data_IF_393190940068
#
_entry.id   IF_393190940068
#
_cell.length_a   1.000
_cell.length_b   1.000
_cell.length_c   1.000
_cell.angle_alpha   90.00
_cell.angle_beta   90.00
_cell.angle_gamma   90.00
#
_symmetry.space_group_name_H-M   'P 1'
#
loop_
_entity.id
_entity.type
_entity.pdbx_description
1 polymer ?
#
# COMPACT_ATOMS: atom_id res chain seq x y z
N UNK A 1 -5.86 -40.60 -8.90
CA UNK A 1 -6.52 -41.28 -7.24
C UNK A 1 -7.19 -41.86 -7.71
N UNK A 2 -7.10 -43.17 -7.05
CA UNK A 2 -7.33 -44.70 -7.30
C UNK A 2 -7.66 -45.51 -6.05
N UNK A 3 -8.46 -46.14 -5.32
CA UNK A 3 -8.76 -47.44 -4.64
C UNK A 3 -9.09 -47.10 -2.94
N UNK A 4 -9.12 -45.93 -2.53
CA UNK A 4 -9.05 -45.71 -1.33
C UNK A 4 -10.86 -45.41 -0.61
N UNK A 5 -11.46 -45.50 -1.55
CA UNK A 5 -13.21 -45.50 -1.20
C UNK A 5 -13.73 -47.47 -1.44
N UNK A 6 -13.80 -48.05 -0.25
CA UNK A 6 -14.22 -49.35 0.23
C UNK A 6 -15.99 -49.18 -0.91
N UNK A 7 -16.42 -48.67 -1.09
CA UNK A 7 -17.34 -48.64 -1.68
C UNK A 7 -17.24 -48.07 -3.37
N UNK A 8 -17.78 -49.01 -4.19
CA UNK A 8 -17.82 -49.00 -5.53
C UNK A 8 -18.67 -47.42 -6.19
N UNK A 9 -19.31 -47.51 -5.61
CA UNK A 9 -20.65 -46.02 -6.11
C UNK A 9 -19.50 -44.84 -5.67
N UNK A 10 -18.54 -44.70 -5.00
CA UNK A 10 -18.05 -43.56 -4.53
C UNK A 10 -16.69 -43.55 -5.38
N UNK A 11 -16.52 -44.49 -6.10
CA UNK A 11 -15.27 -44.42 -7.07
C UNK A 11 -14.88 -43.09 -8.23
N UNK A 12 -15.78 -42.90 -8.35
CA UNK A 12 -15.66 -41.45 -9.43
C UNK A 12 -15.94 -40.17 -7.98
N UNK A 13 -15.51 -40.37 -6.93
CA UNK A 13 -15.56 -38.06 -5.94
C UNK A 13 -14.44 -38.30 -6.00
N UNK A 14 -14.01 -36.87 -6.44
CA UNK A 14 -12.77 -36.74 -6.05
C UNK A 14 -13.02 -35.34 -4.64
N UNK A 15 -12.11 -35.77 -3.63
CA UNK A 15 -12.43 -34.56 -2.38
C UNK A 15 -11.20 -33.62 -2.42
N UNK A 16 -11.30 -32.30 -2.25
CA UNK A 16 -10.20 -31.57 -1.84
C UNK A 16 -10.43 -30.73 -0.35
N UNK A 17 -9.71 -31.28 0.43
CA UNK A 17 -9.88 -31.01 2.15
C UNK A 17 -8.57 -30.23 2.20
N UNK A 18 -8.92 -29.23 3.23
CA UNK A 18 -8.15 -28.14 3.26
C UNK A 18 -8.02 -27.62 4.76
N UNK A 19 -7.68 -27.72 5.73
CA UNK A 19 -7.53 -27.20 7.76
C UNK A 19 -7.93 -25.50 7.53
N UNK A 20 -8.33 -25.42 8.18
CA UNK A 20 -8.99 -24.24 9.11
C UNK A 20 -8.50 -23.97 10.03
N UNK A 21 -7.58 -23.15 10.04
CA UNK A 21 -6.46 -22.82 11.63
C UNK A 21 -6.94 -21.65 11.79
N UNK A 22 -7.45 -21.58 13.45
CA UNK A 22 -8.41 -20.92 14.27
C UNK A 22 -6.40 -19.57 14.74
N UNK A 23 -7.32 -17.96 14.81
CA UNK A 23 -6.78 -16.91 15.87
C UNK A 23 -5.42 -17.86 16.20
N UNK A 24 -5.27 -18.97 16.98
CA UNK A 24 -4.30 -19.49 17.62
C UNK A 24 -3.01 -20.35 17.04
N UNK A 25 -3.70 -20.50 15.75
CA UNK A 25 -2.73 -21.65 14.31
C UNK A 25 -3.08 -22.68 14.65
N UNK A 26 -4.24 -23.20 15.79
CA UNK A 26 -4.75 -25.00 16.22
C UNK A 26 -6.20 -24.92 15.01
N UNK A 27 -5.54 -26.68 14.96
CA UNK A 27 -6.91 -26.81 13.43
C UNK A 27 -8.27 -26.81 14.06
N UNK A 28 -9.25 -25.63 13.74
CA UNK A 28 -10.41 -25.86 14.27
C UNK A 28 -11.50 -26.03 13.10
N UNK A 29 -10.87 -26.66 12.06
CA UNK A 29 -11.69 -26.87 11.16
C UNK A 29 -11.43 -27.55 9.61
N UNK A 30 -11.94 -28.61 9.16
CA UNK A 30 -11.37 -28.49 7.68
C UNK A 30 -12.54 -28.39 6.31
N UNK A 31 -11.98 -27.44 5.29
CA UNK A 31 -12.84 -27.33 4.43
C UNK A 31 -12.96 -28.44 3.50
N UNK A 32 -14.02 -28.94 3.39
CA UNK A 32 -13.89 -30.93 2.01
C UNK A 32 -15.12 -29.46 1.24
N UNK A 33 -14.36 -29.80 -0.33
CA UNK A 33 -15.13 -29.87 -1.17
C UNK A 33 -15.16 -31.15 -2.09
N UNK A 34 -16.28 -31.69 -2.20
CA UNK A 34 -16.66 -33.28 -3.21
C UNK A 34 -16.94 -32.77 -4.70
N UNK A 35 -16.27 -33.43 -5.09
CA UNK A 35 -16.69 -33.44 -7.13
C UNK A 35 -17.02 -34.50 -7.42
N UNK A 36 -17.89 -34.98 -8.14
CA UNK A 36 -18.16 -35.89 -9.39
C UNK A 36 -17.32 -36.50 -10.34
N UNK A 37 -16.08 -35.80 -10.47
CA UNK A 37 -15.23 -35.66 -11.36
C UNK A 37 -14.13 -36.92 -10.98
N UNK A 38 -13.89 -37.71 -12.07
CA UNK A 38 -13.16 -39.28 -12.29
C UNK A 38 -11.87 -38.36 -11.85
N UNK A 39 -11.55 -37.04 -12.42
CA UNK A 39 -9.85 -36.86 -12.04
C UNK A 39 -10.05 -34.95 -11.27
N UNK A 40 -8.83 -35.28 -10.29
CA UNK A 40 -8.83 -34.06 -9.24
C UNK A 40 -8.53 -32.92 -10.72
N UNK A 41 -9.04 -31.52 -10.34
CA UNK A 41 -8.77 -30.11 -11.05
C UNK A 41 -8.23 -29.09 -9.84
N UNK A 42 -6.54 -28.56 -10.15
CA UNK A 42 -5.91 -28.18 -9.88
C UNK A 42 -6.76 -26.77 -9.49
N UNK A 43 -7.93 -26.18 -10.36
CA UNK A 43 -8.60 -24.63 -10.43
C UNK A 43 -9.32 -24.97 -8.62
N UNK A 44 -9.90 -26.17 -8.82
CA UNK A 44 -11.11 -26.26 -7.67
C UNK A 44 -10.11 -26.47 -6.14
N UNK A 45 -8.98 -27.11 -6.52
CA UNK A 45 -7.98 -26.88 -4.78
C UNK A 45 -7.79 -25.89 -4.79
N UNK A 46 -7.15 -25.36 -5.88
CA UNK A 46 -6.45 -23.31 -4.82
C UNK A 46 -7.90 -22.73 -4.70
N UNK A 47 -9.11 -22.88 -4.59
CA UNK A 47 -10.18 -22.49 -4.69
C UNK A 47 -10.46 -22.50 -3.34
N UNK A 48 -10.04 -23.86 -3.19
CA UNK A 48 -10.76 -24.28 -1.39
C UNK A 48 -9.93 -23.95 -0.92
N UNK A 49 -8.43 -24.08 -0.98
CA UNK A 49 -7.73 -23.40 -0.15
C UNK A 49 -7.38 -21.98 -0.14
N UNK A 50 -7.93 -21.39 -1.57
CA UNK A 50 -8.42 -19.82 -0.80
C UNK A 50 -9.18 -18.72 -0.41
N UNK A 51 -10.26 -20.25 -0.44
CA UNK A 51 -11.74 -19.79 0.74
C UNK A 51 -11.30 -20.37 1.92
N UNK A 52 -10.68 -21.39 2.96
CA UNK A 52 -9.85 -21.61 4.18
C UNK A 52 -9.02 -20.30 4.38
N UNK A 53 -8.15 -19.83 3.74
CA UNK A 53 -7.63 -18.73 3.71
C UNK A 53 -8.53 -17.42 4.38
N UNK A 54 -9.59 -17.09 3.24
CA UNK A 54 -10.57 -16.52 3.47
C UNK A 54 -11.19 -16.22 5.12
N UNK A 55 -11.44 -17.82 5.01
CA UNK A 55 -12.17 -18.06 6.82
C UNK A 55 -11.27 -17.65 8.09
N UNK A 56 -10.29 -18.20 7.43
CA UNK A 56 -8.88 -17.99 8.53
C UNK A 56 -8.37 -16.39 9.10
N UNK A 57 -8.96 -15.82 8.12
CA UNK A 57 -8.75 -14.25 7.78
C UNK A 57 -9.63 -13.82 8.51
N UNK A 58 -10.64 -13.89 8.64
CA UNK A 58 -11.98 -13.50 9.30
C UNK A 58 -12.06 -13.97 10.42
N UNK A 59 -12.03 -14.97 10.68
CA UNK A 59 -11.83 -15.46 12.65
C UNK A 59 -10.70 -14.97 13.03
N UNK A 60 -9.50 -14.17 12.42
CA UNK A 60 -8.55 -13.63 12.84
C UNK A 60 -9.29 -12.10 13.08
N UNK A 61 -9.90 -11.43 12.18
CA UNK A 61 -10.17 -10.59 12.03
C UNK A 61 -11.13 -10.19 13.30
N UNK A 62 -11.97 -10.97 14.06
CA UNK A 62 -12.90 -10.84 15.25
C UNK A 62 -12.65 -11.07 15.84
N UNK A 63 -11.07 -11.96 16.09
CA UNK A 63 -10.47 -12.37 17.53
C UNK A 63 -9.80 -10.83 17.62
N UNK A 64 -9.13 -10.02 17.23
CA UNK A 64 -8.14 -8.66 17.01
C UNK A 64 -9.88 -7.81 17.55
N UNK A 65 -10.53 -7.86 17.16
CA UNK A 65 -11.90 -7.00 17.35
C UNK A 65 -12.23 -6.80 18.89
N UNK A 66 -11.98 -7.96 19.24
CA UNK A 66 -12.16 -8.46 20.46
C UNK A 66 -10.93 -7.73 21.66
N UNK A 67 -9.90 -7.52 21.12
CA UNK A 67 -8.53 -7.40 22.00
C UNK A 67 -8.16 -6.37 22.28
N UNK A 68 -9.59 -5.08 21.56
CA UNK A 68 -9.33 -3.56 21.36
C UNK A 68 -8.75 -2.93 20.47
N UNK A 69 -9.29 -2.30 19.69
CA UNK A 69 -8.64 -2.14 18.13
C UNK A 69 -8.10 -0.70 18.44
N UNK A 70 -7.93 0.29 19.87
CA UNK A 70 -7.23 1.17 20.34
C UNK A 70 -5.96 0.38 20.70
N UNK A 71 -5.21 -0.45 21.37
CA UNK A 71 -4.26 -1.19 21.73
C UNK A 71 -3.09 -1.20 20.25
N UNK A 72 -3.96 -2.40 19.55
CA UNK A 72 -3.63 -2.60 18.44
C UNK A 72 -2.93 -1.28 17.80
N UNK A 73 -3.83 -0.25 17.62
CA UNK A 73 -3.73 0.62 16.57
C UNK A 73 -2.17 1.79 16.99
N UNK A 74 -2.56 1.84 18.48
CA UNK A 74 -1.29 2.38 19.06
C UNK A 74 0.03 1.99 18.98
N UNK A 75 -0.11 0.28 19.02
CA UNK A 75 1.26 -0.24 18.63
C UNK A 75 1.48 -0.13 17.29
N UNK A 76 0.61 -0.46 16.46
CA UNK A 76 0.96 -0.29 15.29
C UNK A 76 1.39 0.99 14.58
N UNK A 77 1.05 2.31 15.03
CA UNK A 77 1.61 3.41 14.99
C UNK A 77 2.90 3.87 15.68
N UNK A 78 3.18 3.04 16.93
CA UNK A 78 4.44 2.84 17.78
C UNK A 78 5.66 2.34 16.53
N UNK A 79 5.49 1.30 16.02
CA UNK A 79 5.95 0.27 15.11
C UNK A 79 6.86 1.02 14.29
N UNK A 80 6.33 2.27 13.26
CA UNK A 80 6.55 2.85 12.18
C UNK A 80 7.33 4.12 12.62
N UNK A 81 7.14 4.79 14.00
CA UNK A 81 8.14 5.33 14.82
C UNK A 81 9.10 4.59 15.31
N UNK A 82 9.33 3.90 15.64
CA UNK A 82 10.82 3.03 16.73
C UNK A 82 11.48 3.46 15.47
N UNK A 83 12.64 3.47 16.21
CA UNK A 83 14.25 3.72 15.57
C UNK A 83 14.34 2.11 15.58
N UNK A 84 14.42 1.59 16.52
CA UNK A 84 14.68 0.31 16.88
C UNK A 84 13.91 -1.06 16.08
N UNK A 85 14.75 -2.21 15.52
CA UNK A 85 14.22 -3.53 14.73
C UNK A 85 12.88 -3.51 15.56
N UNK A 86 11.66 -3.83 14.56
CA UNK A 86 10.14 -4.13 15.75
C UNK A 86 9.52 -5.56 14.32
N UNK A 87 9.15 -6.21 14.69
CA UNK A 87 8.01 -7.86 13.97
C UNK A 87 7.22 -7.80 15.06
N UNK A 88 6.13 -7.83 13.68
CA UNK A 88 5.00 -8.22 14.61
C UNK A 88 4.30 -9.49 13.58
N UNK A 89 4.63 -10.97 14.97
CA UNK A 89 4.68 -12.24 15.21
C UNK A 89 2.93 -12.88 15.16
N UNK A 90 2.41 -13.77 14.10
CA UNK A 90 1.68 -14.05 14.40
C UNK A 90 1.61 -15.43 14.23
N UNK A 91 0.79 -16.50 14.99
CA UNK A 91 0.89 -18.19 14.92
C UNK A 91 0.17 -18.86 13.38
N UNK A 92 1.40 -19.64 13.45
CA UNK A 92 2.24 -20.27 13.97
C UNK A 92 3.82 -20.30 14.33
N UNK A 93 3.93 -18.40 14.05
CA UNK A 93 5.25 -18.37 13.69
C UNK A 93 5.23 -17.31 12.08
N UNK A 94 4.32 -16.94 11.85
CA UNK A 94 4.20 -16.08 10.57
C UNK A 94 4.44 -14.61 11.18
N UNK A 95 5.79 -14.22 10.47
CA UNK A 95 6.05 -12.80 10.65
C UNK A 95 5.49 -11.79 9.51
N UNK A 96 4.01 -11.18 10.56
CA UNK A 96 2.69 -10.71 9.58
C UNK A 96 3.26 -9.36 9.63
N UNK A 97 3.90 -8.59 10.08
CA UNK A 97 5.11 -7.13 9.74
C UNK A 97 6.17 -6.90 10.60
N UNK A 98 6.54 -5.97 9.88
CA UNK A 98 8.55 -5.47 10.68
C UNK A 98 8.66 -3.82 9.89
N UNK A 99 9.21 -3.16 10.50
CA UNK A 99 9.38 -1.83 10.20
C UNK A 99 10.70 -1.94 9.63
N UNK A 100 10.82 -0.74 9.23
CA UNK A 100 11.57 -0.64 8.30
C UNK A 100 13.38 -1.31 8.67
N UNK A 101 13.54 -0.20 10.20
CA UNK A 101 14.81 -1.03 10.73
C UNK A 101 14.82 -2.20 11.12
N UNK A 102 13.88 -3.56 11.55
CA UNK A 102 13.98 -4.73 11.09
C UNK A 102 14.22 -5.54 9.49
N UNK A 103 13.40 -4.59 8.45
CA UNK A 103 14.20 -4.67 7.56
C UNK A 103 15.32 -5.08 6.81
N UNK A 104 15.80 -3.97 7.51
CA UNK A 104 17.27 -3.51 7.49
C UNK A 104 18.08 -4.54 8.13
N UNK A 105 18.02 -5.16 9.45
CA UNK A 105 18.55 -5.56 10.21
C UNK A 105 18.87 -7.25 9.73
N UNK A 106 17.72 -8.01 9.22
CA UNK A 106 17.50 -9.22 8.86
C UNK A 106 17.98 -9.19 7.05
N UNK A 107 17.94 -8.06 6.55
CA UNK A 107 18.73 -8.32 5.28
C UNK A 107 17.76 -8.60 3.93
N UNK A 108 16.33 -7.93 4.71
CA UNK A 108 15.03 -7.91 3.19
C UNK A 108 14.24 -8.86 3.70
N UNK A 109 14.17 -9.32 4.76
CA UNK A 109 12.61 -10.17 5.27
C UNK A 109 11.79 -10.07 4.71
N UNK A 110 11.47 -11.20 3.35
CA UNK A 110 10.06 -11.58 3.12
C UNK A 110 8.88 -11.12 3.93
N UNK A 111 7.29 -10.40 3.29
CA UNK A 111 6.38 -10.34 4.26
C UNK A 111 5.85 -11.94 4.51
N UNK A 112 5.36 -12.80 5.11
CA UNK A 112 5.24 -14.03 5.55
C UNK A 112 6.40 -15.02 5.88
N UNK A 113 7.50 -14.37 5.92
CA UNK A 113 8.53 -14.92 6.50
C UNK A 113 8.38 -15.76 8.12
N UNK A 114 9.04 -16.70 8.68
CA UNK A 114 8.94 -17.86 9.46
C UNK A 114 9.35 -16.92 10.21
N UNK A 115 9.72 -17.24 11.48
CA UNK A 115 10.25 -16.58 12.85
C UNK A 115 11.49 -17.50 13.31
N UNK A 116 10.99 -18.94 13.06
CA UNK A 116 12.29 -19.81 13.14
C UNK A 116 13.48 -19.31 12.40
N UNK A 117 13.14 -19.58 11.18
CA UNK A 117 14.18 -18.92 9.99
C UNK A 117 14.97 -18.11 10.32
N UNK A 118 14.21 -16.59 10.89
CA UNK A 118 14.95 -15.40 11.16
C UNK A 118 15.84 -15.42 12.84
N UNK A 119 14.93 -15.60 14.14
CA UNK A 119 15.36 -15.87 15.21
C UNK A 119 15.65 -16.67 15.34
N UNK A 120 16.26 -17.84 14.49
CA UNK A 120 16.20 -19.27 15.74
C UNK A 120 14.82 -20.21 16.65
N UNK A 121 13.67 -19.43 17.13
CA UNK A 121 13.10 -19.79 17.72
C UNK A 121 11.53 -19.77 17.33
N UNK A 122 11.06 -21.57 17.74
CA UNK A 122 9.57 -21.24 17.16
C UNK A 122 8.49 -20.74 17.55
N UNK A 123 6.90 -20.58 17.44
CA UNK A 123 6.19 -19.93 17.94
C UNK A 123 6.09 -20.35 19.48
N UNK A 124 5.96 -21.80 19.57
CA UNK A 124 6.05 -22.01 21.44
C UNK A 124 6.94 -21.41 21.82
N UNK A 125 8.33 -21.45 21.67
CA UNK A 125 9.13 -20.52 22.78
C UNK A 125 9.05 -18.73 22.40
N UNK A 126 8.56 -18.56 21.37
CA UNK A 126 8.23 -16.89 21.49
C UNK A 126 7.23 -16.77 22.28
N UNK A 127 6.28 -17.13 22.17
CA UNK A 127 5.23 -17.47 22.95
C UNK A 127 4.75 -17.77 24.41
N UNK A 128 6.37 -18.67 24.97
CA UNK A 128 6.68 -18.69 26.37
C UNK A 128 7.13 -17.77 26.75
N UNK A 129 8.34 -16.91 25.93
CA UNK A 129 9.37 -15.56 26.12
C UNK A 129 8.40 -14.43 26.21
N UNK A 130 7.54 -14.56 25.73
CA UNK A 130 6.46 -13.45 25.33
C UNK A 130 5.67 -13.15 26.79
N UNK A 131 4.80 -14.61 27.45
CA UNK A 131 4.34 -14.67 28.62
C UNK A 131 4.48 -14.38 29.78
N UNK A 132 5.92 -15.21 29.56
CA UNK A 132 7.31 -15.70 31.15
C UNK A 132 8.39 -14.44 30.56
N UNK A 133 8.65 -13.85 30.48
CA UNK A 133 10.24 -13.23 29.94
C UNK A 133 10.92 -13.54 31.09
N UNK A 134 12.70 -13.86 30.15
CA UNK A 134 13.59 -14.05 30.66
C UNK A 134 14.12 -12.72 31.29
N UNK A 135 14.44 -12.88 32.49
CA UNK A 135 15.00 -11.96 33.55
C UNK A 135 16.50 -11.50 33.10
N UNK A 136 16.52 -10.38 32.47
CA UNK A 136 17.31 -9.65 31.25
C UNK A 136 17.13 -10.02 30.06
N UNK A 137 16.04 -10.79 29.56
CA UNK A 137 15.70 -10.73 27.84
C UNK A 137 16.37 -11.57 27.44
N UNK A 138 16.30 -12.31 26.68
CA UNK A 138 16.92 -13.47 25.36
C UNK A 138 17.62 -12.48 24.69
N UNK A 139 19.03 -12.97 24.46
CA UNK A 139 20.11 -12.17 23.32
C UNK A 139 19.94 -13.47 22.64
N UNK A 140 20.29 -12.75 21.54
CA UNK A 140 20.19 -13.52 20.29
C UNK A 140 21.50 -12.93 19.14
N UNK A 141 22.23 -14.05 17.95
CA UNK A 141 23.11 -13.40 17.34
C UNK A 141 22.61 -12.46 15.85
N UNK A 142 22.33 -11.35 15.63
CA UNK A 142 21.46 -11.38 14.71
C UNK A 142 22.20 -9.98 13.96
N UNK A 143 22.50 -10.12 12.98
CA UNK A 143 23.59 -9.16 11.63
C UNK A 143 24.78 -8.73 12.06
N UNK A 144 25.57 -10.06 12.84
CA UNK A 144 26.68 -10.28 13.44
C UNK A 144 26.94 -9.53 14.85
N UNK A 145 25.60 -8.93 15.40
CA UNK A 145 25.80 -8.43 16.62
C UNK A 145 25.04 -9.18 17.51
N UNK A 146 24.73 -9.13 18.83
CA UNK A 146 24.48 -9.57 19.90
C UNK A 146 22.68 -8.20 19.86
N UNK A 147 22.27 -8.77 19.74
CA UNK A 147 20.33 -8.64 20.10
C UNK A 147 19.72 -8.93 21.20
N UNK A 148 19.89 -8.22 22.22
CA UNK A 148 18.73 -8.63 23.00
C UNK A 148 16.93 -8.40 22.40
N UNK A 149 16.22 -9.83 22.87
CA UNK A 149 14.70 -9.93 22.37
C UNK A 149 14.16 -9.35 23.61
N UNK A 150 12.85 -8.23 23.18
CA UNK A 150 12.25 -7.68 24.03
C UNK A 150 10.54 -7.87 23.29
N UNK A 151 10.10 -9.17 23.81
CA UNK A 151 8.52 -9.28 23.22
C UNK A 151 7.61 -8.76 24.35
N UNK A 152 6.10 -8.11 23.78
CA UNK A 152 4.99 -7.74 24.20
C UNK A 152 3.70 -8.69 23.60
N UNK A 153 3.03 -9.76 24.31
CA UNK A 153 2.29 -10.58 23.83
C UNK A 153 0.88 -9.58 23.29
N UNK A 154 0.27 -10.26 22.58
CA UNK A 154 -1.05 -9.41 21.87
C UNK A 154 -2.25 -10.11 22.34
N UNK A 155 -2.74 -10.04 23.28
CA UNK A 155 -4.02 -11.14 23.73
C UNK A 155 -5.16 -10.79 23.30
N UNK A 156 -6.29 -12.02 22.85
CA UNK A 156 -7.71 -11.61 22.73
C UNK A 156 -8.55 -11.52 24.13
N UNK A 157 -9.55 -10.93 23.90
CA UNK A 157 -10.58 -11.16 25.04
C UNK A 157 -10.71 -11.94 26.34
N UNK A 158 -10.41 -13.01 25.34
CA UNK A 158 -10.48 -14.52 26.28
C UNK A 158 -9.31 -14.99 26.54
N UNK A 159 -8.08 -14.25 26.57
CA UNK A 159 -6.23 -14.69 26.84
C UNK A 159 -5.81 -15.42 26.13
N UNK A 160 -6.44 -15.86 24.64
CA UNK A 160 -5.69 -16.23 23.88
C UNK A 160 -4.19 -15.67 23.44
N UNK A 161 -3.26 -15.97 22.86
CA UNK A 161 -2.11 -15.16 22.49
C UNK A 161 -2.90 -14.99 21.06
N UNK A 162 -3.04 -13.84 20.48
CA UNK A 162 -2.88 -13.34 18.56
C UNK A 162 -2.07 -13.30 18.28
N UNK A 163 -0.97 -12.66 18.91
CA UNK A 163 0.53 -12.23 18.59
C UNK A 163 1.27 -11.67 19.41
N UNK A 164 2.73 -12.03 18.68
CA UNK A 164 3.79 -10.94 19.68
C UNK A 164 4.75 -10.10 19.11
N UNK A 165 4.56 -8.94 19.83
CA UNK A 165 5.41 -7.92 19.09
C UNK A 165 6.84 -8.48 19.56
N UNK A 166 7.85 -8.27 18.63
CA UNK A 166 9.45 -8.59 18.72
C UNK A 166 10.13 -7.08 18.74
N UNK A 167 10.94 -6.82 19.29
CA UNK A 167 11.59 -5.62 19.90
C UNK A 167 13.39 -6.21 19.73
N UNK A 168 14.14 -5.50 18.85
CA UNK A 168 15.15 -6.15 18.80
C UNK A 168 16.67 -5.05 19.33
N UNK A 169 17.26 -4.93 20.49
CA UNK A 169 17.66 -3.96 20.82
C UNK A 169 19.42 -4.05 21.16
N UNK A 170 19.54 -3.16 20.38
CA UNK A 170 21.01 -3.39 20.45
C UNK A 170 22.13 -3.98 22.11
N UNK A 171 22.82 -4.84 22.30
CA UNK A 171 23.17 -5.10 23.74
C UNK A 171 24.30 -4.14 23.81
N UNK A 172 24.35 -3.19 24.61
CA UNK A 172 25.83 -2.34 24.47
C UNK A 172 27.09 -3.15 24.62
N UNK A 173 27.92 -3.05 23.48
CA UNK A 173 29.19 -3.46 23.58
C UNK A 173 29.86 -2.19 24.56
N UNK A 174 30.59 -2.61 25.94
CA UNK A 174 31.44 -1.48 25.31
C UNK A 174 32.23 -1.08 25.00
N UNK A 175 32.66 0.18 24.66
CA UNK A 175 33.66 0.72 23.54
C UNK A 175 35.25 -0.17 23.99
N UNK A 176 35.90 -0.39 22.90
CA UNK A 176 37.08 -0.55 23.47
C UNK A 176 37.84 0.58 23.41
N UNK A 177 38.78 0.81 24.59
CA UNK A 177 39.41 2.10 24.35
C UNK A 177 40.32 2.54 23.28
N UNK A 178 39.72 4.36 22.98
CA UNK A 178 40.42 4.64 21.62
C UNK A 178 41.76 4.96 22.18
N UNK A 179 42.91 4.25 21.53
CA UNK A 179 44.18 4.65 21.44
C UNK A 179 44.82 5.94 21.01
N UNK A 180 44.92 7.06 21.83
CA UNK A 180 44.95 8.32 21.30
C UNK A 180 46.37 8.53 21.38
N UNK A 181 47.21 8.56 20.57
CA UNK A 181 49.03 9.18 20.09
C UNK A 181 48.80 10.61 20.50
N UNK A 182 49.87 10.71 20.94
CA UNK A 182 49.75 12.54 21.21
C UNK A 182 50.66 13.16 20.23
N UNK A 183 50.35 14.55 19.79
CA UNK A 183 51.08 15.52 19.23
C UNK A 183 51.50 15.63 17.84
N UNK A 184 50.95 16.79 17.18
CA UNK A 184 51.63 17.36 16.53
C UNK A 184 50.73 18.96 16.49
N UNK A 185 51.12 19.82 16.88
CA UNK A 185 50.77 21.49 17.02
C UNK A 185 50.83 21.78 15.57
N UNK A 186 49.54 23.14 15.46
CA UNK A 186 49.03 23.74 14.28
C UNK A 186 50.06 24.85 14.30
N UNK A 187 50.23 25.03 13.07
CA UNK A 187 50.86 25.99 11.95
C UNK A 187 49.99 27.44 11.73
N UNK A 188 50.33 28.69 12.30
CA UNK A 188 49.84 29.56 11.31
C UNK A 188 50.65 30.02 9.96
N UNK A 189 49.44 30.70 8.93
CA UNK A 189 49.34 32.16 9.03
C UNK A 189 48.08 32.81 8.31
N UNK A 190 47.49 33.62 8.55
CA UNK A 190 47.98 35.34 8.78
C UNK A 190 47.00 36.17 8.56
N UNK A 191 46.67 37.32 8.77
CA UNK A 191 45.49 38.35 8.46
C UNK A 191 45.41 38.93 7.37
N UNK A 192 44.34 39.85 7.39
CA UNK A 192 43.84 40.77 6.48
C UNK A 192 42.47 41.72 7.26
N UNK A 193 43.16 43.31 8.15
CA UNK A 193 41.80 43.81 8.58
C UNK A 193 41.14 44.51 7.37
N UNK A 194 40.44 44.94 8.30
CA UNK A 194 38.97 45.92 7.44
C UNK A 194 39.09 47.20 7.40
N UNK A 195 38.34 47.74 6.97
CA UNK A 195 37.89 48.99 6.82
C UNK A 195 37.12 50.07 5.56
N UNK A 196 36.27 50.49 6.06
CA UNK A 196 35.39 51.20 5.32
C UNK A 196 33.87 51.12 4.32
N UNK A 197 32.56 51.74 4.60
CA UNK A 197 32.31 52.47 5.09
C UNK A 197 30.94 53.49 4.34
N UNK A 198 29.72 52.97 4.73
CA UNK A 198 28.67 54.31 5.03
C UNK A 198 28.16 54.01 3.23
N UNK A 199 26.29 54.96 3.25
CA UNK A 199 25.88 54.91 2.53
C UNK A 199 24.56 54.76 2.45
N UNK A 200 23.35 55.80 3.07
CA UNK A 200 22.52 55.91 3.05
C UNK A 200 21.33 55.75 2.14
N UNK A 201 20.15 54.80 2.36
CA UNK A 201 18.34 55.94 2.69
C UNK A 201 18.01 55.74 0.88
N UNK A 202 16.85 55.63 1.40
CA UNK A 202 15.33 56.07 0.55
C UNK A 202 14.40 55.08 -0.50
N UNK A 203 13.69 54.76 0.11
CA UNK A 203 11.99 54.80 -0.88
C UNK A 203 11.72 55.00 -2.06
N UNK A 204 10.81 54.18 -2.14
CA UNK A 204 9.40 54.16 -3.15
C UNK A 204 9.11 53.93 -4.15
N UNK A 205 8.16 52.98 -4.54
CA UNK A 205 6.53 52.99 -4.78
C UNK A 205 6.73 52.97 -6.98
N UNK A 206 5.82 52.08 -7.02
CA UNK A 206 5.07 51.17 -8.25
C UNK A 206 5.47 51.53 -9.12
N UNK A 207 4.98 50.42 -10.41
CA UNK A 207 4.47 50.26 -11.10
C UNK A 207 4.05 48.72 -11.84
N UNK A 208 2.84 48.72 -12.48
CA UNK A 208 1.93 47.60 -13.00
C UNK A 208 2.85 46.93 -14.79
N UNK A 209 2.89 45.84 -14.45
CA UNK A 209 2.21 45.45 -16.39
C UNK A 209 1.90 44.17 -15.94
N UNK A 210 0.51 43.88 -16.61
CA UNK A 210 -0.41 42.51 -16.66
C UNK A 210 0.33 42.06 -17.51
N UNK A 211 0.04 40.47 -17.63
CA UNK A 211 0.42 39.52 -18.27
C UNK A 211 -0.13 37.76 -18.17
N UNK A 212 -1.47 37.74 -19.14
CA UNK A 212 -2.39 36.84 -19.27
C UNK A 212 -0.96 35.89 -20.41
N UNK A 213 -1.00 34.87 -19.49
CA UNK A 213 -0.37 33.66 -20.22
C UNK A 213 -1.09 32.45 -19.84
N UNK A 214 -2.03 31.95 -21.11
CA UNK A 214 -2.59 30.73 -21.37
C UNK A 214 -1.60 29.80 -20.98
N UNK A 215 -1.94 28.70 -20.66
CA UNK A 215 -0.93 27.43 -20.40
C UNK A 215 -1.84 26.55 -20.96
N UNK A 216 -1.82 26.25 -22.62
CA UNK A 216 -1.76 24.95 -23.19
C UNK A 216 -1.48 23.99 -22.30
N UNK A 217 -2.12 22.51 -22.20
CA UNK A 217 -0.89 20.99 -21.65
C UNK A 217 0.24 21.22 -22.51
N UNK A 218 1.61 20.98 -21.80
CA UNK A 218 2.49 20.91 -22.82
C UNK A 218 2.48 19.30 -23.27
N UNK A 219 2.48 19.22 -24.28
CA UNK A 219 3.01 18.42 -25.28
C UNK A 219 4.77 17.98 -24.78
N UNK A 220 4.72 16.86 -23.90
CA UNK A 220 5.63 15.91 -23.73
C UNK A 220 5.88 14.94 -25.28
N UNK A 221 7.01 15.53 -25.17
CA UNK A 221 7.82 14.42 -26.43
C UNK A 221 7.78 13.01 -26.32
N UNK A 222 7.70 12.33 -27.42
CA UNK A 222 7.35 10.87 -27.55
C UNK A 222 8.91 10.31 -26.78
N UNK A 223 8.06 9.75 -25.86
CA UNK A 223 9.66 8.63 -25.28
C UNK A 223 10.24 7.53 -26.45
N UNK A 224 11.44 7.83 -26.60
CA UNK A 224 11.85 6.53 -27.56
C UNK A 224 11.49 5.17 -27.29
N UNK A 225 11.04 4.54 -28.27
CA UNK A 225 10.64 3.02 -28.46
C UNK A 225 11.69 2.34 -28.15
N UNK A 226 11.36 1.70 -26.94
CA UNK A 226 11.06 0.33 -26.41
C UNK A 226 10.08 0.14 -26.71
N UNK A 227 9.74 -0.89 -27.79
CA UNK A 227 8.32 -1.41 -27.77
C UNK A 227 7.43 -1.74 -26.52
N UNK A 228 8.27 -2.61 -25.42
CA UNK A 228 7.47 -2.50 -24.25
C UNK A 228 6.78 -1.37 -23.92
N UNK A 229 5.81 -1.17 -23.28
CA UNK A 229 5.48 -0.27 -22.38
C UNK A 229 5.90 -0.14 -21.29
N UNK A 230 6.26 -1.32 -20.25
CA UNK A 230 7.62 -0.85 -19.27
C UNK A 230 8.48 -0.50 -19.02
N UNK A 231 9.19 -0.75 -20.36
CA UNK A 231 10.53 -0.61 -20.58
C UNK A 231 11.10 0.55 -20.15
N UNK A 232 10.66 1.79 -19.60
CA UNK A 232 10.63 2.68 -18.96
C UNK A 232 11.25 2.79 -17.37
N UNK A 233 10.57 1.25 -16.73
CA UNK A 233 10.33 1.16 -15.80
C UNK A 233 11.82 0.36 -15.05
N UNK A 234 12.22 1.42 -14.18
CA UNK A 234 13.51 0.46 -13.92
C UNK A 234 13.52 -0.11 -12.71
N UNK A 235 13.25 -2.15 -12.98
CA UNK A 235 13.08 -2.86 -12.27
C UNK A 235 14.61 -3.70 -11.78
N UNK A 236 15.49 -3.19 -10.66
CA UNK A 236 16.70 -3.34 -10.47
C UNK A 236 16.01 -4.39 -9.17
N UNK A 237 14.93 -4.49 -8.73
CA UNK A 237 14.56 -5.02 -7.75
C UNK A 237 14.21 -6.52 -8.03
N UNK A 238 13.66 -6.99 -6.75
CA UNK A 238 12.80 -8.56 -7.21
C UNK A 238 11.25 -8.11 -6.70
N UNK A 239 11.14 -7.16 -5.68
CA UNK A 239 9.77 -6.42 -5.83
C UNK A 239 8.82 -5.49 -6.98
N UNK A 240 9.85 -4.95 -7.18
CA UNK A 240 9.63 -3.94 -8.61
C UNK A 240 9.75 -4.99 -10.01
N UNK A 241 10.58 -6.16 -9.96
CA UNK A 241 9.72 -7.03 -11.52
C UNK A 241 8.68 -7.80 -10.79
N UNK A 242 8.09 -8.02 -9.96
CA UNK A 242 7.06 -9.02 -9.37
C UNK A 242 6.11 -7.69 -9.68
N UNK A 243 6.28 -6.33 -9.31
CA UNK A 243 5.17 -5.72 -10.28
C UNK A 243 4.79 -5.15 -11.56
N UNK A 244 6.19 -5.05 -12.24
CA UNK A 244 6.20 -5.19 -13.76
C UNK A 244 4.90 -6.51 -13.94
N UNK A 245 5.66 -7.52 -14.12
CA UNK A 245 4.93 -8.99 -13.95
C UNK A 245 3.21 -8.91 -13.69
N UNK A 246 3.39 -8.54 -12.80
CA UNK A 246 1.77 -8.11 -12.40
C UNK A 246 0.60 -7.05 -12.72
N UNK A 247 1.67 -6.20 -13.00
CA UNK A 247 0.91 -4.82 -13.61
C UNK A 247 0.68 -5.66 -15.72
N UNK A 248 1.38 -6.13 -16.40
CA UNK A 248 1.38 -6.48 -17.54
C UNK A 248 0.23 -7.41 -17.56
N UNK A 249 0.19 -8.53 -16.13
CA UNK A 249 -1.27 -9.47 -16.53
C UNK A 249 -2.74 -8.46 -15.93
N UNK A 250 -2.22 -7.48 -15.54
CA UNK A 250 -3.29 -6.70 -15.32
C UNK A 250 -4.04 -6.06 -16.29
N UNK A 251 -2.94 -5.54 -17.09
CA UNK A 251 -3.35 -4.71 -18.10
C UNK A 251 -3.84 -5.13 -19.20
N UNK A 252 -4.23 -5.89 -19.48
CA UNK A 252 -5.45 -6.86 -20.50
C UNK A 252 -6.34 -7.52 -19.71
N UNK A 253 -6.99 -6.78 -18.34
CA UNK A 253 -8.05 -6.69 -17.71
C UNK A 253 -8.57 -4.79 -18.08
N UNK A 254 -10.01 -5.32 -17.81
CA UNK A 254 -10.49 -3.94 -17.69
C UNK A 254 -10.92 -3.42 -16.13
N UNK A 255 -10.54 -4.42 -15.23
CA UNK A 255 -10.72 -3.99 -13.35
C UNK A 255 -10.12 -2.61 -13.15
N UNK A 256 -10.79 -2.34 -12.31
CA UNK A 256 -10.18 -0.47 -11.67
C UNK A 256 -8.27 -1.33 -10.78
N UNK A 257 -7.62 -0.27 -11.21
CA UNK A 257 -6.54 -0.96 -10.69
C UNK A 257 -6.31 0.19 -9.65
N UNK A 258 -5.92 -0.34 -8.43
CA UNK A 258 -4.87 0.67 -7.43
C UNK A 258 -3.53 0.15 -7.05
N UNK A 259 -2.86 1.43 -7.12
CA UNK A 259 -1.44 1.31 -6.54
C UNK A 259 -1.26 1.99 -5.48
N UNK A 260 -1.20 1.08 -4.51
CA UNK A 260 -0.19 1.49 -3.49
C UNK A 260 1.14 1.86 -3.15
N UNK A 261 1.98 2.76 -3.46
CA UNK A 261 3.42 3.63 -3.23
C UNK A 261 3.60 4.61 -2.56
N UNK A 262 4.78 4.70 -2.28
CA UNK A 262 5.25 5.52 -1.22
C UNK A 262 5.16 7.38 -2.57
N UNK A 263 4.53 8.45 -1.42
CA UNK A 263 4.85 9.30 -2.58
C UNK A 263 6.26 9.60 -3.22
N UNK A 264 6.47 9.71 -4.40
CA UNK A 264 7.24 9.91 -5.12
C UNK A 264 8.54 9.04 -6.22
N UNK A 265 7.49 7.80 -5.70
CA UNK A 265 7.46 6.48 -6.38
C UNK A 265 7.92 6.25 -7.92
N UNK A 266 7.96 7.33 -8.77
CA UNK A 266 7.03 7.15 -10.31
C UNK A 266 5.80 5.91 -10.33
N UNK A 267 4.68 6.14 -9.39
CA UNK A 267 3.69 5.23 -9.93
C UNK A 267 2.88 5.78 -11.26
N UNK A 268 2.77 6.54 -11.68
CA UNK A 268 2.55 7.28 -12.85
C UNK A 268 3.01 6.83 -13.96
N UNK A 269 4.60 6.01 -14.01
CA UNK A 269 5.05 5.34 -15.13
C UNK A 269 4.50 3.81 -15.20
N UNK A 270 3.64 3.22 -13.87
CA UNK A 270 2.70 2.23 -14.27
C UNK A 270 1.70 2.16 -14.32
N UNK A 271 0.83 3.69 -14.07
CA UNK A 271 -0.11 3.71 -14.46
C UNK A 271 -0.24 4.15 -16.32
N UNK A 272 0.70 4.87 -16.54
CA UNK A 272 1.19 4.62 -18.21
C UNK A 272 1.15 3.48 -18.73
N UNK A 273 2.40 2.44 -17.95
CA UNK A 273 2.06 1.33 -18.65
C UNK A 273 1.38 0.73 -19.09
N UNK A 274 1.02 0.58 -17.80
CA UNK A 274 -0.73 -0.33 -17.87
C UNK A 274 -1.84 0.13 -18.75
N UNK A 275 -1.76 1.22 -19.34
CA UNK A 275 -2.80 2.42 -19.81
C UNK A 275 -2.44 1.40 -21.56
N UNK A 276 -1.05 1.58 -22.30
CA UNK A 276 -0.24 1.51 -22.83
C UNK A 276 -0.08 0.16 -23.38
N UNK A 277 -0.07 -1.28 -22.53
CA UNK A 277 -0.43 -2.46 -22.38
C UNK A 277 -1.70 -2.61 -22.34
N UNK A 278 -2.63 -1.91 -22.08
CA UNK A 278 -4.05 -2.51 -22.53
C UNK A 278 -4.80 -2.44 -23.93
N UNK A 279 -5.99 -2.98 -23.77
CA UNK A 279 -6.79 -2.63 -25.25
C UNK A 279 -7.31 -1.46 -25.30
N UNK A 280 -7.05 0.00 -24.41
CA UNK A 280 -7.20 1.14 -24.78
C UNK A 280 -6.14 2.09 -24.96
N UNK A 281 -5.02 1.34 -24.98
CA UNK A 281 -4.04 2.09 -25.29
C UNK A 281 -4.17 3.18 -26.58
N UNK A 282 -4.81 2.98 -27.56
CA UNK A 282 -4.89 4.29 -28.40
C UNK A 282 -5.67 5.40 -28.05
N UNK A 283 -6.74 4.89 -26.89
CA UNK A 283 -7.47 6.26 -26.08
C UNK A 283 -6.96 7.08 -25.14
N UNK A 284 -7.69 8.14 -24.80
CA UNK A 284 -6.66 8.87 -24.07
C UNK A 284 -6.46 8.04 -22.89
N UNK A 285 -5.35 8.83 -22.20
CA UNK A 285 -4.72 8.50 -21.06
C UNK A 285 -5.01 10.27 -20.20
N UNK A 286 -5.85 10.45 -19.31
CA UNK A 286 -5.90 11.40 -18.23
C UNK A 286 -5.70 11.87 -16.98
N UNK A 287 -4.95 11.97 -16.43
CA UNK A 287 -4.31 11.97 -15.15
C UNK A 287 -4.76 13.18 -14.03
N UNK A 288 -5.06 13.16 -12.80
CA UNK A 288 -5.45 14.35 -11.77
C UNK A 288 -4.95 13.86 -10.90
N UNK A 289 -4.55 14.24 -9.50
CA UNK A 289 -4.26 14.57 -8.22
C UNK A 289 -5.13 15.01 -7.59
N UNK A 290 -5.96 14.24 -6.72
CA UNK A 290 -7.23 14.99 -6.01
C UNK A 290 -6.61 15.27 -4.91
N UNK A 291 -5.47 14.73 -4.27
CA UNK A 291 -5.13 15.97 -3.06
C UNK A 291 -4.38 17.55 -3.78
N UNK A 292 -4.20 17.28 -4.68
CA UNK A 292 -3.32 18.96 -5.16
C UNK A 292 -4.35 20.53 -5.50
N UNK A 293 -6.13 19.99 -5.50
CA UNK A 293 -7.42 20.54 -5.65
C UNK A 293 -8.12 20.83 -4.65
N UNK A 294 -8.31 21.94 -4.31
CA UNK A 294 -9.13 22.04 -3.55
C UNK A 294 -10.59 21.71 -4.17
N UNK A 295 -11.66 21.11 -2.86
CA UNK A 295 -12.82 19.84 -3.37
C UNK A 295 -13.56 20.21 -4.62
N UNK A 296 -14.41 21.66 -3.92
CA UNK A 296 -15.02 21.89 -5.13
C UNK A 296 -14.77 22.06 -6.25
N UNK A 297 -13.12 22.54 -6.99
CA UNK A 297 -12.69 22.91 -8.06
C UNK A 297 -12.23 20.86 -8.77
N UNK A 298 -12.08 19.97 -7.29
CA UNK A 298 -11.94 18.38 -8.34
C UNK A 298 -13.05 17.99 -8.50
N UNK A 299 -14.76 18.21 -8.09
CA UNK A 299 -15.60 18.12 -8.60
C UNK A 299 -15.82 18.87 -10.06
N UNK A 300 -15.64 19.66 -10.33
CA UNK A 300 -15.74 20.63 -11.18
C UNK A 300 -14.83 19.86 -12.25
N UNK A 301 -13.08 19.78 -12.16
CA UNK A 301 -12.55 18.95 -12.88
C UNK A 301 -13.06 18.02 -13.68
N UNK A 302 -13.34 16.58 -12.43
CA UNK A 302 -13.45 15.44 -12.71
C UNK A 302 -15.23 15.33 -13.89
N UNK A 303 -15.89 16.14 -13.00
CA UNK A 303 -17.33 16.01 -13.79
C UNK A 303 -17.65 17.22 -14.50
N UNK A 304 -16.75 18.01 -14.92
CA UNK A 304 -17.50 19.00 -15.39
C UNK A 304 -18.64 19.84 -14.99
N UNK A 305 -18.61 21.57 -15.18
CA UNK A 305 -19.96 22.16 -14.94
C UNK A 305 -20.74 22.79 -15.81
N UNK A 306 -21.69 23.42 -15.98
CA UNK A 306 -23.16 23.98 -16.43
C UNK A 306 -22.22 25.67 -15.98
N UNK A 307 -22.94 26.48 -17.26
CA UNK A 307 -22.33 27.88 -17.42
C UNK A 307 -23.11 28.39 -16.00
N UNK A 308 -22.39 28.88 -15.04
CA UNK A 308 -22.71 29.98 -14.37
C UNK A 308 -23.42 28.71 -12.64
N UNK A 309 -22.91 27.48 -12.69
CA UNK A 309 -23.36 27.00 -11.82
C UNK A 309 -22.79 26.97 -10.13
N UNK A 310 -21.58 27.58 -10.31
CA UNK A 310 -21.14 27.84 -8.65
C UNK A 310 -20.61 29.59 -8.86
N UNK A 311 -20.24 30.04 -8.09
CA UNK A 311 -19.61 31.06 -7.79
C UNK A 311 -18.12 31.67 -8.49
N UNK A 312 -17.96 32.10 -9.57
CA UNK A 312 -16.45 31.85 -10.17
C UNK A 312 -16.68 30.48 -11.35
N UNK A 313 -17.74 30.20 -11.39
CA UNK A 313 -17.61 28.99 -12.92
C UNK A 313 -17.67 30.05 -14.22
N UNK A 314 -17.29 29.23 -14.96
CA UNK A 314 -16.94 29.81 -16.28
C UNK A 314 -18.11 29.88 -16.95
N UNK A 315 -18.24 30.98 -17.29
CA UNK A 315 -19.49 31.37 -18.08
C UNK A 315 -19.84 30.54 -19.54
N UNK A 316 -18.83 30.09 -20.22
CA UNK A 316 -19.08 28.52 -20.67
C UNK A 316 -19.65 27.70 -20.38
N UNK A 317 -19.21 27.32 -18.96
CA UNK A 317 -19.35 26.15 -18.75
C UNK A 317 -17.80 25.28 -19.11
N UNK A 318 -18.07 24.06 -18.17
CA UNK A 318 -16.63 23.08 -18.76
C UNK A 318 -17.36 21.74 -18.78
N UNK A 319 -16.57 20.80 -19.59
CA UNK A 319 -16.49 19.58 -19.87
C UNK A 319 -15.69 19.25 -18.88
N UNK A 320 -15.75 17.44 -18.03
CA UNK A 320 -14.92 17.32 -17.08
C UNK A 320 -14.46 16.12 -17.88
N UNK A 321 -13.07 15.83 -16.79
CA UNK A 321 -12.11 14.85 -17.01
C UNK A 321 -12.72 13.44 -17.31
N UNK A 322 -13.56 12.99 -16.67
CA UNK A 322 -14.34 11.85 -17.50
C UNK A 322 -14.56 11.98 -19.08
N UNK A 323 -15.44 12.71 -19.12
CA UNK A 323 -15.73 13.22 -20.97
C UNK A 323 -14.41 12.94 -21.35
N UNK A 324 -13.34 13.97 -21.17
CA UNK A 324 -12.03 13.55 -21.58
C UNK A 324 -11.36 12.17 -21.77
N UNK A 325 -11.20 11.39 -20.55
CA UNK A 325 -11.04 10.19 -20.44
C UNK A 325 -11.91 9.05 -21.37
N UNK A 326 -12.90 9.40 -22.18
CA UNK A 326 -13.81 8.44 -22.77
C UNK A 326 -13.49 7.40 -23.57
N UNK A 327 -13.38 6.43 -23.42
CA UNK A 327 -13.36 4.72 -24.28
C UNK A 327 -11.65 4.82 -23.57
N UNK A 328 -10.87 5.58 -22.70
CA UNK A 328 -10.06 5.67 -22.37
C UNK A 328 -9.12 5.20 -20.83
N UNK A 329 -7.99 5.85 -20.54
CA UNK A 329 -8.00 5.62 -18.97
C UNK A 329 -8.16 7.28 -18.05
N UNK A 330 -8.28 6.95 -16.88
CA UNK A 330 -8.43 7.82 -15.98
C UNK A 330 -7.29 7.43 -14.89
N UNK A 331 -6.90 8.33 -14.31
CA UNK A 331 -5.54 8.14 -13.92
C UNK A 331 -5.66 9.01 -12.17
N UNK A 332 -6.25 8.43 -11.33
CA UNK A 332 -6.61 9.35 -10.12
C UNK A 332 -5.77 8.83 -8.82
N UNK A 333 -4.71 10.32 -8.69
CA UNK A 333 -3.79 9.82 -7.84
C UNK A 333 -3.99 10.82 -6.66
N UNK A 334 -3.45 10.53 -5.21
CA UNK A 334 -3.93 10.43 -3.99
C UNK A 334 -5.36 10.39 -3.69
N UNK A 335 -6.39 9.01 -4.48
CA UNK A 335 -7.94 9.15 -4.33
C UNK A 335 -7.78 8.89 -3.04
N UNK A 336 -7.57 8.91 -2.09
CA UNK A 336 -7.73 9.02 -0.40
C UNK A 336 -8.36 10.00 -0.25
N UNK A 337 -7.55 11.07 -0.62
CA UNK A 337 -7.69 12.59 -0.55
C UNK A 337 -9.39 13.10 -0.97
N UNK A 338 -10.06 12.33 -1.65
CA UNK A 338 -11.12 12.50 -2.28
C UNK A 338 -12.45 12.75 -0.59
N UNK A 339 -13.12 14.13 -0.79
CA UNK A 339 -14.44 13.74 0.09
C UNK A 339 -14.60 13.21 -0.10
N UNK A 340 -15.78 12.77 1.28
CA UNK A 340 -16.78 11.80 1.03
C UNK A 340 -18.40 12.24 0.09
N UNK A 341 -19.22 13.41 -0.23
CA UNK A 341 -19.30 13.48 -1.08
C UNK A 341 -18.85 12.81 -2.62
N UNK A 342 -17.53 13.52 -2.91
CA UNK A 342 -16.77 12.89 -4.20
C UNK A 342 -16.47 11.15 -4.51
N UNK A 343 -16.21 10.78 -3.18
CA UNK A 343 -16.53 9.11 -2.73
C UNK A 343 -17.68 8.48 -3.64
N UNK A 344 -18.91 9.48 -2.82
CA UNK A 344 -20.28 8.89 -3.39
C UNK A 344 -20.46 9.17 -4.97
N UNK A 345 -19.66 10.38 -5.63
CA UNK A 345 -20.11 10.20 -6.92
C UNK A 345 -19.38 9.50 -7.85
N UNK A 346 -18.13 9.33 -7.62
CA UNK A 346 -17.05 8.37 -8.03
C UNK A 346 -17.49 6.75 -8.10
N UNK A 347 -18.33 6.66 -6.65
CA UNK A 347 -19.04 5.38 -6.67
C UNK A 347 -19.76 5.31 -7.64
N UNK A 348 -21.10 5.72 -7.70
CA UNK A 348 -21.96 6.15 -8.87
C UNK A 348 -21.68 6.07 -10.16
N UNK A 349 -20.58 6.65 -10.86
CA UNK A 349 -20.01 6.69 -11.89
C UNK A 349 -19.26 5.36 -12.22
N UNK A 350 -18.74 4.49 -11.30
CA UNK A 350 -17.97 3.58 -11.33
C UNK A 350 -19.38 1.97 -11.50
N UNK A 351 -20.72 2.13 -10.94
CA UNK A 351 -20.96 1.27 -11.25
C UNK A 351 -22.16 1.01 -12.23
N UNK A 352 -22.51 2.62 -13.13
CA UNK A 352 -22.98 2.81 -14.52
C UNK A 352 -22.68 3.15 -15.24
N UNK A 353 -21.63 3.32 -15.54
CA UNK A 353 -20.40 4.38 -16.66
C UNK A 353 -21.19 5.93 -16.45
N UNK A 354 -22.38 6.54 -15.89
CA UNK A 354 -23.03 7.42 -16.29
C UNK A 354 -22.42 8.74 -14.40
N UNK A 355 -22.53 10.21 -14.87
CA UNK A 355 -22.18 11.02 -14.15
C UNK A 355 -23.12 12.03 -14.34
N UNK A 356 -22.90 13.24 -13.17
CA UNK A 356 -23.86 14.22 -13.63
C UNK A 356 -22.54 15.85 -13.74
N UNK A 357 -23.10 16.85 -13.93
CA UNK A 357 -22.18 17.99 -14.04
C UNK A 357 -22.45 18.97 -13.55
N UNK A 358 -21.58 19.48 -13.00
CA UNK A 358 -22.16 20.47 -11.23
C UNK A 358 -23.21 21.67 -12.29
N UNK A 359 -24.35 21.68 -11.66
CA UNK A 359 -25.40 22.65 -12.11
C UNK A 359 -26.30 22.11 -13.19
N UNK A 360 -25.95 20.57 -13.85
CA UNK A 360 -27.04 20.63 -14.64
C UNK A 360 -27.60 19.56 -14.12
N UNK A 361 -29.03 19.06 -14.40
CA UNK A 361 -29.62 17.55 -13.93
C UNK A 361 -29.44 17.09 -15.29
N UNK A 362 -29.50 16.43 -16.33
CA UNK A 362 -28.55 15.87 -17.21
C UNK A 362 -27.58 14.89 -17.10
N UNK A 363 -27.93 13.63 -17.09
CA UNK A 363 -26.77 12.37 -17.12
C UNK A 363 -26.09 12.18 -18.30
N UNK A 364 -24.83 12.23 -18.55
CA UNK A 364 -23.95 12.01 -18.72
C UNK A 364 -23.23 10.57 -18.59
N UNK A 365 -22.52 10.27 -19.67
CA UNK A 365 -21.95 8.29 -19.80
C UNK A 365 -20.94 8.75 -20.36
N UNK A 366 -19.83 7.87 -19.84
CA UNK A 366 -18.28 7.82 -20.23
C UNK A 366 -18.45 6.29 -20.12
N UNK A 367 -17.47 5.68 -20.83
CA UNK A 367 -16.82 4.82 -20.62
C UNK A 367 -15.59 4.75 -20.18
N UNK A 368 -14.92 4.88 -19.10
CA UNK A 368 -13.54 4.67 -18.89
C UNK A 368 -12.86 3.55 -17.74
N UNK A 369 -11.66 3.98 -17.80
CA UNK A 369 -11.17 2.68 -17.15
C UNK A 369 -10.31 3.56 -16.43
N UNK A 370 -10.62 2.97 -14.85
CA UNK A 370 -9.63 3.56 -13.92
C UNK A 370 -8.43 2.96 -13.24
N UNK A 371 -7.52 3.92 -12.88
CA UNK A 371 -6.12 3.76 -12.73
C UNK A 371 -6.12 4.78 -11.33
N UNK A 372 -5.86 3.94 -9.71
CA UNK A 372 -5.99 4.64 -8.79
C UNK A 372 -4.64 4.48 -8.27
N UNK A 373 -4.26 5.39 -7.56
CA UNK A 373 -2.85 5.75 -6.46
C UNK A 373 -3.41 6.52 -5.32
N UNK A 374 -2.53 6.03 -3.76
CA UNK A 374 -2.66 6.65 -2.45
C UNK A 374 -1.63 5.97 -2.32
N UNK A 375 -0.86 6.71 -1.17
CA UNK A 375 0.30 6.40 -0.01
C UNK A 375 -0.57 6.04 1.38
N UNK A 376 -1.95 6.57 1.34
CA UNK A 376 -2.42 6.31 2.45
C UNK A 376 -2.84 5.27 3.02
N UNK A 377 -2.99 4.48 3.97
CA UNK A 377 -3.95 3.12 3.89
C UNK A 377 -5.20 3.43 3.79
N UNK A 378 -5.94 2.94 2.99
CA UNK A 378 -7.33 3.03 2.81
C UNK A 378 -8.10 2.40 3.73
N UNK A 379 -7.64 0.87 3.99
CA UNK A 379 -8.42 -0.11 4.80
C UNK A 379 -8.73 0.93 6.41
N UNK A 380 -7.29 1.56 6.57
CA UNK A 380 -7.64 2.38 8.20
C UNK A 380 -8.78 3.97 8.18
N UNK A 381 -9.07 4.44 6.75
CA UNK A 381 -9.45 5.24 6.33
C UNK A 381 -11.25 4.78 6.16
N UNK A 382 -11.16 3.26 5.55
CA UNK A 382 -12.25 2.67 5.87
C UNK A 382 -12.83 2.55 7.35
N UNK A 383 -12.22 2.13 8.35
CA UNK A 383 -12.38 2.13 9.34
C UNK A 383 -12.91 3.14 10.20
N UNK A 384 -12.44 4.33 10.15
CA UNK A 384 -12.17 5.88 10.69
C UNK A 384 -13.69 6.01 9.77
N UNK A 385 -14.04 5.64 8.83
CA UNK A 385 -15.43 6.14 8.31
C UNK A 385 -14.45 7.85 6.96
N UNK A 386 -13.31 7.76 7.09
CA UNK A 386 -13.01 9.13 6.44
C UNK A 386 -13.22 8.22 4.73
N UNK A 387 -13.18 7.08 4.76
CA UNK A 387 -13.25 6.38 3.17
C UNK A 387 -14.40 5.71 3.11
N UNK A 388 -15.11 5.67 2.32
CA UNK A 388 -16.54 4.70 2.21
C UNK A 388 -15.66 3.22 1.66
N UNK A 389 -16.29 2.19 2.55
CA UNK A 389 -16.24 0.94 2.17
C UNK A 389 -16.61 0.66 0.81
N UNK A 390 -17.68 0.99 0.04
CA UNK A 390 -18.22 0.11 -1.04
C UNK A 390 -17.06 1.09 -2.03
N UNK A 391 -16.66 2.07 -2.02
CA UNK A 391 -16.05 2.47 -2.91
C UNK A 391 -14.45 1.93 -3.00
N UNK A 392 -14.42 1.41 -1.81
CA UNK A 392 -12.81 1.09 -1.70
C UNK A 392 -12.63 -0.58 -2.44
N UNK A 393 -13.63 -1.45 -2.22
CA UNK A 393 -13.70 -2.86 -2.91
C UNK A 393 -14.53 -2.92 -4.44
N UNK A 394 -14.03 -1.55 -4.76
CA UNK A 394 -14.89 -1.45 -5.94
C UNK A 394 -13.43 -0.75 -6.57
N UNK A 395 -12.79 -0.13 -6.00
CA UNK A 395 -11.25 0.52 -6.85
C UNK A 395 -10.11 -0.71 -6.45
N UNK A 396 -10.18 -1.56 -5.07
CA UNK A 396 -9.74 -2.90 -5.04
C UNK A 396 -9.80 -4.01 -6.24
N UNK A 397 -9.71 -3.88 -7.88
CA UNK A 397 -9.92 -5.14 -8.28
C UNK A 397 -8.71 -5.31 -8.29
N UNK A 398 -7.53 -4.64 -8.73
CA UNK A 398 -6.37 -5.31 -9.17
C UNK A 398 -5.38 -4.42 -8.35
N UNK A 399 -4.85 -5.29 -7.42
CA UNK A 399 -3.87 -4.20 -6.11
C UNK A 399 -2.11 -4.56 -6.67
N UNK A 400 -1.52 -3.21 -6.69
CA UNK A 400 -0.51 -2.87 -6.79
C UNK A 400 0.31 -2.68 -5.54
N UNK A 401 1.55 -3.25 -5.28
CA UNK A 401 1.85 -2.65 -4.17
C UNK A 401 3.79 -3.03 -4.42
#
# INVERSE_FOLDING_TARGET
>A
MGRAHYGRQFHGLVCYGTPIRGPDGQVVGVLDATSLRPHADDVVGAAVGAAAQAIEESLRARAYAGAGLSVARALLWALEQTRAPVLLVEPPGRIARGNAASRFLLDGLPAGGRIDHVLGLDWAALGAEALHPTAGGLTLPLGGRPRRLRTEPILGADGVLLSVLVILEPVASRPAPLDLAPDASPSRPAALDPTAASGAASTSRLDEASGAGSTAPRDEAPLTASDDPFGAIFAADASVEAAVRWSRRVAVSRLPVMLLAETGSGKELFAQAIHHASDRASGPFVAINCGALAPGLLESELFGHAPGAFTGADRRGRTGLLHAADRGTLFLDEVAEMTPPMQAALLRFLESGTYQRLGETGVSHADVRLICATCRDLPARVADQSFRQDLYYRLKGALLR
#
